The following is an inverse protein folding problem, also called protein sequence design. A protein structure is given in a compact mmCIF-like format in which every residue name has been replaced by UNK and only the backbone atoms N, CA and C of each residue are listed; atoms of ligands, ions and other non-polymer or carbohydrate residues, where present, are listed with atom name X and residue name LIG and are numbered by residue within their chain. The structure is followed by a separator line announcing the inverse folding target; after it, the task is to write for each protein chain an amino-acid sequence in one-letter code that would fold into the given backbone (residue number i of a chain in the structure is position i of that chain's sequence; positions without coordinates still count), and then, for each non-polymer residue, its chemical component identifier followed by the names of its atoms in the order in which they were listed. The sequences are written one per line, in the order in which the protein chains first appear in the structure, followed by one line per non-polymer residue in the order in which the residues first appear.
data_IF_996293432860
#
_entry.id   IF_996293432860
#
_cell.length_a   1.000
_cell.length_b   1.000
_cell.length_c   1.000
_cell.angle_alpha   90.00
_cell.angle_beta   90.00
_cell.angle_gamma   90.00
#
_symmetry.space_group_name_H-M   'P 1'
#
loop_
_entity.id
_entity.type
_entity.pdbx_description
1 polymer ?
#
# COMPACT_ATOMS: atom_id res chain seq x y z
N UNK A 1 -42.44 16.64 6.06
CA UNK A 1 -41.85 16.07 4.44
C UNK A 1 -41.08 16.58 3.83
N UNK A 2 -40.23 16.20 3.52
CA UNK A 2 -39.46 16.61 2.53
C UNK A 2 -39.82 16.63 1.05
N UNK A 3 -39.80 17.75 0.15
CA UNK A 3 -40.12 17.64 -1.14
C UNK A 3 -39.87 16.02 -1.74
N UNK A 4 -39.92 15.61 -2.71
CA UNK A 4 -39.13 14.72 -3.92
C UNK A 4 -37.55 15.36 -3.71
N UNK A 5 -37.40 16.91 -4.27
CA UNK A 5 -36.30 17.25 -4.70
C UNK A 5 -35.77 17.26 -3.74
N UNK A 6 -35.80 17.87 -2.31
CA UNK A 6 -35.44 17.47 -1.50
C UNK A 6 -34.57 16.70 -0.80
N UNK A 7 -35.13 15.27 -0.33
CA UNK A 7 -35.02 14.39 -0.63
C UNK A 7 -33.88 13.70 -1.52
N UNK A 8 -33.76 13.86 -3.00
CA UNK A 8 -32.90 13.76 -4.11
C UNK A 8 -31.43 14.27 -3.63
N UNK A 9 -31.91 15.41 -3.64
CA UNK A 9 -30.44 16.92 -3.27
C UNK A 9 -29.39 15.73 -2.31
N UNK A 10 -30.52 15.86 -0.94
CA UNK A 10 -29.54 15.02 0.38
C UNK A 10 -28.91 13.75 -0.34
N UNK A 11 -29.60 13.04 -1.26
CA UNK A 11 -28.60 11.78 -1.63
C UNK A 11 -27.39 11.75 -2.50
N UNK A 12 -27.96 12.67 -3.91
CA UNK A 12 -26.74 13.62 -4.08
C UNK A 12 -25.42 14.09 -3.61
N UNK A 13 -25.76 14.95 -2.92
CA UNK A 13 -24.69 15.34 -1.49
C UNK A 13 -24.00 14.12 -1.25
N UNK A 14 -24.66 13.02 -0.36
CA UNK A 14 -23.98 12.20 0.02
C UNK A 14 -23.18 11.15 -0.88
N UNK A 15 -23.90 11.00 -2.28
CA UNK A 15 -22.71 10.80 -3.00
C UNK A 15 -21.20 11.25 -3.22
N UNK A 16 -21.99 12.55 -3.45
CA UNK A 16 -20.80 13.59 -4.18
C UNK A 16 -19.24 13.25 -2.80
N UNK A 17 -19.77 13.55 -1.75
CA UNK A 17 -19.03 13.68 -0.23
C UNK A 17 -18.55 12.10 0.03
N UNK A 18 -19.33 10.72 -1.02
CA UNK A 18 -18.28 9.85 -0.67
C UNK A 18 -17.79 9.46 -1.22
N UNK A 19 -17.53 10.12 -2.95
CA UNK A 19 -16.68 9.82 -4.35
C UNK A 19 -15.43 10.72 -3.59
N UNK A 20 -15.57 11.90 -3.11
CA UNK A 20 -14.43 12.75 -2.41
C UNK A 20 -13.75 12.11 -1.58
N UNK A 21 -14.71 11.23 -0.62
CA UNK A 21 -14.06 10.51 0.21
C UNK A 21 -12.81 9.22 -0.19
N UNK A 22 -13.79 8.93 -1.32
CA UNK A 22 -13.15 7.16 -2.10
C UNK A 22 -11.67 8.47 -2.82
N UNK A 23 -11.77 9.23 -3.75
CA UNK A 23 -10.83 9.81 -4.22
C UNK A 23 -9.65 10.42 -3.42
N UNK A 24 -9.64 10.96 -2.02
CA UNK A 24 -8.94 11.14 -1.07
C UNK A 24 -8.01 9.69 -0.41
N UNK A 25 -8.92 9.20 -0.46
CA UNK A 25 -8.29 7.58 0.33
C UNK A 25 -7.67 7.43 -1.22
N UNK A 26 -7.72 6.96 -2.09
CA UNK A 26 -6.76 6.71 -3.77
C UNK A 26 -5.93 7.35 -3.30
N UNK A 27 -5.64 8.91 -3.52
CA UNK A 27 -4.78 9.58 -3.52
C UNK A 27 -3.60 9.21 -2.41
N UNK A 28 -3.86 8.77 -0.50
CA UNK A 28 -3.30 8.99 0.03
C UNK A 28 -2.53 7.48 -0.14
N UNK A 29 -3.57 6.38 -0.70
CA UNK A 29 -3.00 4.63 -0.92
C UNK A 29 -2.20 4.91 -2.11
N UNK A 30 -1.56 6.23 -3.14
CA UNK A 30 -0.88 5.79 -3.79
C UNK A 30 0.55 6.81 -3.71
N UNK A 31 0.39 7.77 -2.54
CA UNK A 31 1.48 8.29 -2.13
C UNK A 31 1.79 7.54 -1.34
N UNK A 32 1.49 6.95 -0.51
CA UNK A 32 2.24 6.03 0.65
C UNK A 32 2.63 4.81 0.03
N UNK A 33 2.28 4.37 -1.64
CA UNK A 33 2.92 2.98 -2.08
C UNK A 33 4.11 3.68 -2.70
N UNK A 34 4.07 4.89 -3.18
CA UNK A 34 5.13 5.59 -3.92
C UNK A 34 6.41 5.62 -2.91
N UNK A 35 6.21 6.55 -1.48
CA UNK A 35 6.76 6.87 -0.78
C UNK A 35 7.46 5.61 -0.01
N UNK A 36 6.86 4.33 -0.03
CA UNK A 36 7.56 3.33 0.52
C UNK A 36 8.23 2.46 -0.37
N UNK A 37 7.98 2.30 -1.61
CA UNK A 37 8.56 1.86 -3.00
C UNK A 37 9.90 2.81 -3.22
N UNK A 38 10.24 4.50 -2.71
CA UNK A 38 11.26 5.16 -2.68
C UNK A 38 12.28 4.80 -1.84
N UNK A 39 11.20 4.52 -0.35
CA UNK A 39 12.20 4.09 0.69
C UNK A 39 12.77 2.45 0.69
N UNK A 40 12.11 1.67 0.14
CA UNK A 40 12.87 0.57 0.21
C UNK A 40 13.91 0.10 -1.09
N UNK A 41 13.41 1.24 -2.35
CA UNK A 41 15.14 1.25 -3.29
C UNK A 41 16.23 2.25 -2.43
N UNK A 42 16.03 3.25 -1.58
CA UNK A 42 17.03 3.87 -0.80
C UNK A 42 17.66 2.92 0.13
N UNK A 43 16.99 1.94 0.90
CA UNK A 43 17.34 1.31 1.57
C UNK A 43 17.56 -0.60 1.07
N UNK A 44 17.21 -0.49 -0.33
CA UNK A 44 18.10 -1.55 -0.65
C UNK A 44 20.07 -1.66 -0.45
N UNK A 45 20.47 -2.75 0.01
CA UNK A 45 21.16 -2.75 1.03
C UNK A 45 22.53 -2.01 -0.02
N UNK A 46 23.14 -0.83 0.00
CA UNK A 46 23.60 -0.11 -0.79
C UNK A 46 24.98 -0.83 -0.43
N UNK A 47 25.62 -0.91 -1.69
CA UNK A 47 26.85 -1.82 -1.74
C UNK A 47 27.88 -1.50 -0.64
N UNK A 48 28.00 -0.22 -0.41
CA UNK A 48 28.76 0.49 0.74
C UNK A 48 28.81 -0.53 2.24
N UNK A 49 27.76 -0.92 2.46
CA UNK A 49 27.53 -1.23 3.91
C UNK A 49 27.74 -2.49 4.05
N UNK A 50 27.33 -3.72 2.82
CA UNK A 50 28.05 -4.57 3.03
C UNK A 50 29.55 -4.65 2.59
N UNK A 51 29.85 -3.83 2.12
CA UNK A 51 31.42 -3.37 2.16
C UNK A 51 32.29 -3.72 3.40
N UNK A 52 31.50 -2.96 4.21
CA UNK A 52 31.73 -2.51 5.58
C UNK A 52 32.13 -4.51 6.23
N UNK A 53 30.88 -5.11 6.41
CA UNK A 53 30.86 -6.23 6.91
C UNK A 53 31.89 -7.22 6.32
N UNK A 54 32.10 -7.10 4.63
CA UNK A 54 32.95 -7.91 3.87
C UNK A 54 34.07 -7.48 3.98
N UNK A 55 34.31 -5.97 4.62
CA UNK A 55 35.95 -5.38 4.93
C UNK A 55 36.03 -5.79 6.35
N UNK A 56 35.00 -6.42 7.06
CA UNK A 56 35.60 -6.48 8.60
C UNK A 56 36.47 -8.07 8.20
N UNK A 57 35.12 -8.82 7.72
CA UNK A 57 35.70 -10.26 7.57
C UNK A 57 36.88 -10.67 6.45
N UNK A 58 37.19 -9.83 5.66
CA UNK A 58 38.06 -9.88 4.78
C UNK A 58 39.48 -9.27 5.11
N UNK A 59 39.50 -8.59 6.44
CA UNK A 59 40.59 -7.96 7.03
C UNK A 59 40.78 -9.12 8.44
N UNK A 60 39.62 -9.82 8.49
CA UNK A 60 39.68 -10.76 9.87
C UNK A 60 40.69 -11.78 9.02
N UNK A 61 40.15 -12.34 7.97
CA UNK A 61 40.86 -13.58 7.10
C UNK A 61 42.28 -13.15 6.71
N UNK A 62 42.38 -11.99 6.17
CA UNK A 62 44.30 -11.70 6.41
C UNK A 62 44.68 -11.71 7.66
N UNK A 63 44.03 -11.39 8.87
CA UNK A 63 44.61 -11.23 9.97
C UNK A 63 45.17 -12.74 10.95
N UNK A 64 43.98 -13.42 10.23
CA UNK A 64 44.03 -15.50 10.84
C UNK A 64 45.38 -15.94 9.90
N UNK A 65 46.02 -15.31 8.87
CA UNK A 65 47.87 -15.57 7.98
C UNK A 65 48.39 -14.90 8.50
N UNK A 66 48.73 -14.34 9.65
CA UNK A 66 49.64 -13.39 9.91
C UNK A 66 50.57 -14.32 11.24
N UNK A 67 51.66 -13.80 10.99
CA UNK A 67 52.77 -14.76 12.30
C UNK A 67 52.37 -13.89 13.96
N UNK A 68 52.44 -14.94 14.66
CA UNK A 68 52.12 -15.15 16.01
C UNK A 68 52.43 -14.06 16.93
N UNK A 69 53.34 -12.78 16.62
CA UNK A 69 54.22 -11.88 17.06
C UNK A 69 53.43 -10.48 16.14
N UNK A 70 53.23 -10.35 15.47
CA UNK A 70 52.23 -9.30 14.60
C UNK A 70 50.82 -9.75 15.03
N UNK A 71 50.60 -10.90 15.66
CA UNK A 71 48.66 -10.70 16.01
C UNK A 71 48.16 -10.07 17.42
N UNK A 72 49.51 -9.85 18.13
CA UNK A 72 49.09 -9.15 19.26
C UNK A 72 48.15 -7.93 19.21
N UNK A 73 49.11 -7.20 18.74
CA UNK A 73 48.92 -5.48 18.70
C UNK A 73 47.62 -5.42 17.05
N UNK A 74 47.78 -6.23 16.52
CA UNK A 74 46.55 -6.67 15.42
C UNK A 74 45.14 -6.93 16.04
N UNK A 75 45.43 -7.53 17.14
CA UNK A 75 44.21 -8.50 18.00
C UNK A 75 43.38 -6.96 18.51
N UNK A 76 44.35 -6.10 19.15
CA UNK A 76 43.17 -4.74 19.71
C UNK A 76 42.97 -3.68 18.99
N UNK A 77 43.56 -3.65 17.32
CA UNK A 77 43.08 -2.58 16.34
C UNK A 77 41.63 -3.64 15.97
N UNK A 78 41.74 -4.94 15.66
CA UNK A 78 40.65 -5.84 15.28
C UNK A 78 39.50 -5.27 16.53
N UNK A 79 39.66 -5.76 17.86
CA UNK A 79 38.70 -5.46 19.14
C UNK A 79 38.08 -3.93 19.05
N UNK A 80 39.02 -3.08 18.51
CA UNK A 80 38.78 -1.66 18.55
C UNK A 80 37.87 -1.35 17.45
N UNK A 81 37.90 -1.60 16.09
CA UNK A 81 37.35 -1.79 14.99
C UNK A 81 35.50 -2.55 14.97
N UNK A 82 35.96 -3.37 15.78
CA UNK A 82 34.91 -4.06 16.13
C UNK A 82 33.58 -3.78 16.89
N UNK A 83 34.54 -2.97 17.97
CA UNK A 83 33.59 -2.11 19.03
C UNK A 83 33.26 -0.50 18.31
N UNK A 84 34.05 -0.22 17.28
CA UNK A 84 33.47 1.21 16.61
C UNK A 84 32.29 0.34 15.69
N UNK A 85 32.36 -1.05 14.74
CA UNK A 85 31.43 -1.07 13.80
C UNK A 85 29.82 -1.68 14.85
N UNK A 86 30.43 -2.03 16.18
CA UNK A 86 29.09 -2.27 17.12
C UNK A 86 28.62 -1.38 17.39
N UNK A 87 29.32 0.26 17.94
CA UNK A 87 28.66 0.74 18.07
C UNK A 87 28.05 1.87 17.20
N UNK A 88 28.58 1.66 15.91
CA UNK A 88 28.04 2.49 15.06
C UNK A 88 26.77 1.84 14.49
N UNK A 89 26.61 0.33 14.42
CA UNK A 89 25.71 -0.58 13.99
C UNK A 89 24.55 -0.29 15.23
N UNK A 90 24.95 -0.07 16.39
CA UNK A 90 23.84 0.05 17.49
C UNK A 90 23.31 1.15 17.20
N UNK A 91 23.96 2.42 16.44
CA UNK A 91 23.13 3.85 16.56
C UNK A 91 22.35 3.71 15.61
N UNK A 92 22.71 3.00 14.09
CA UNK A 92 22.01 3.13 13.17
C UNK A 92 21.00 1.78 13.11
N UNK A 93 20.86 0.99 14.02
CA UNK A 93 19.97 -0.12 13.83
C UNK A 93 18.49 0.86 14.62
N UNK A 94 18.41 1.66 14.99
CA UNK A 94 17.64 2.52 15.47
C UNK A 94 17.15 3.94 14.79
N UNK A 95 16.27 4.05 14.15
CA UNK A 95 16.04 5.48 14.37
C UNK A 95 15.42 5.90 15.05
N UNK A 96 15.75 7.54 15.60
CA UNK A 96 15.29 8.41 16.59
C UNK A 96 14.30 9.37 15.89
N UNK A 97 12.86 8.84 16.55
CA UNK A 97 11.85 9.65 15.63
C UNK A 97 12.20 11.23 16.18
N UNK A 98 12.17 12.37 15.68
CA UNK A 98 12.72 13.54 16.07
C UNK A 98 11.63 14.26 17.16
N UNK A 99 10.55 14.11 17.13
CA UNK A 99 9.70 14.56 17.45
C UNK A 99 8.64 13.85 18.73
N UNK A 100 9.18 12.62 18.68
CA UNK A 100 8.90 12.06 20.19
C UNK A 100 10.02 10.91 21.19
N UNK A 101 11.07 11.62 20.63
CA UNK A 101 12.30 11.19 21.42
C UNK A 101 12.37 9.62 21.54
N UNK A 102 11.22 8.95 21.07
CA UNK A 102 11.45 7.05 20.56
C UNK A 102 12.71 6.62 19.68
N UNK A 103 13.35 5.77 20.13
CA UNK A 103 14.30 4.88 19.51
C UNK A 103 12.91 4.06 18.77
N UNK A 104 12.93 3.82 17.36
CA UNK A 104 12.22 2.63 16.88
C UNK A 104 13.46 1.45 15.84
N UNK A 105 13.33 0.18 16.38
CA UNK A 105 14.30 -0.84 15.15
C UNK A 105 13.66 -0.93 13.67
N UNK A 106 14.59 -0.56 12.65
CA UNK A 106 14.17 -0.60 11.67
C UNK A 106 13.62 -1.41 11.27
N UNK A 107 13.42 -2.76 12.19
CA UNK A 107 12.02 -3.76 12.03
C UNK A 107 11.07 -4.27 12.28
N UNK A 108 10.73 -2.82 13.40
CA UNK A 108 9.41 -2.70 13.84
C UNK A 108 8.92 -1.31 13.26
N UNK A 109 9.47 -0.68 12.78
CA UNK A 109 8.76 0.09 11.44
C UNK A 109 7.93 -0.90 10.37
N UNK A 110 8.42 -1.88 10.10
CA UNK A 110 7.90 -2.68 9.18
C UNK A 110 6.55 -3.52 9.71
N UNK A 111 7.19 -3.86 10.62
CA UNK A 111 5.08 -3.73 11.20
C UNK A 111 4.61 -2.76 11.61
N UNK A 112 4.58 -1.81 12.19
CA UNK A 112 3.94 -0.20 11.96
C UNK A 112 3.47 0.23 10.68
N UNK A 113 4.27 0.29 9.94
CA UNK A 113 4.05 0.06 8.36
C UNK A 113 3.13 -0.47 7.53
N UNK A 114 3.00 -1.59 8.00
CA UNK A 114 2.13 -3.18 7.25
C UNK A 114 1.10 -3.12 7.97
N UNK A 115 0.65 -2.54 9.41
CA UNK A 115 -0.11 -2.29 10.15
C UNK A 115 -1.03 -0.90 9.48
N UNK A 116 -0.31 0.08 9.65
CA UNK A 116 -1.06 1.50 8.51
C UNK A 116 -1.36 1.21 7.41
N UNK A 117 -0.91 0.50 6.35
CA UNK A 117 -1.63 -0.27 4.97
C UNK A 117 -2.23 -0.78 5.30
N UNK A 118 -2.70 -1.56 5.94
CA UNK A 118 -3.39 -2.34 6.08
C UNK A 118 -5.10 -1.72 6.54
N UNK A 119 -4.95 -0.52 7.67
CA UNK A 119 -5.84 0.29 8.28
C UNK A 119 -6.39 0.95 6.51
N UNK A 120 -5.26 1.84 5.77
CA UNK A 120 -5.65 2.51 4.82
C UNK A 120 -6.08 1.59 3.53
N UNK A 121 -5.86 0.17 3.66
CA UNK A 121 -6.80 -0.74 2.75
C UNK A 121 -7.82 -0.70 2.79
N UNK A 122 -7.98 -1.11 4.16
CA UNK A 122 -9.67 -1.08 5.02
C UNK A 122 -10.42 0.19 5.11
N UNK A 123 -9.93 1.32 4.92
CA UNK A 123 -10.82 2.59 4.87
C UNK A 123 -11.22 2.67 3.22
N UNK A 124 -10.14 2.36 2.73
CA UNK A 124 -10.49 2.44 0.79
C UNK A 124 -11.21 1.59 0.69
N UNK A 125 -11.23 0.05 0.95
CA UNK A 125 -12.12 -0.63 0.73
C UNK A 125 -13.52 -0.31 1.17
N UNK A 126 -13.91 -0.06 2.66
CA UNK A 126 -15.03 0.67 2.84
C UNK A 126 -15.50 2.32 2.54
N UNK A 127 -14.96 2.85 1.27
CA UNK A 127 -15.26 3.82 0.78
C UNK A 127 -16.13 3.49 -0.69
N UNK A 128 -15.00 2.72 -1.21
CA UNK A 128 -15.61 2.20 -2.60
C UNK A 128 -17.23 1.53 -2.26
N UNK A 129 -16.98 0.59 -1.13
CA UNK A 129 -18.37 -0.08 -1.20
C UNK A 129 -19.61 0.60 -0.72
N UNK A 130 -19.28 1.80 0.30
CA UNK A 130 -20.29 3.26 0.31
C UNK A 130 -20.69 3.71 -0.70
N UNK A 131 -19.75 3.60 -1.72
CA UNK A 131 -19.79 4.51 -3.09
C UNK A 131 -21.04 3.55 -3.76
N UNK A 132 -20.62 2.36 -3.92
CA UNK A 132 -21.53 1.10 -4.30
C UNK A 132 -23.05 1.28 -4.00
N UNK A 133 -23.08 0.94 -2.36
CA UNK A 133 -24.56 1.10 -2.38
C UNK A 133 -24.85 2.24 -2.12
N UNK A 134 -25.07 3.46 -1.93
CA UNK A 134 -25.18 4.86 -2.34
C UNK A 134 -25.41 5.34 -3.72
N UNK A 135 -24.70 3.96 -4.79
CA UNK A 135 -25.78 4.60 -6.10
C UNK A 135 -26.66 3.76 -6.63
N UNK A 136 -26.29 2.21 -6.04
CA UNK A 136 -27.04 1.45 -6.31
C UNK A 136 -28.71 1.77 -5.70
N UNK A 137 -28.62 2.86 -4.50
CA UNK A 137 -29.49 3.39 -3.81
C UNK A 137 -30.38 4.01 -4.57
N UNK A 138 -29.65 5.35 -5.02
CA UNK A 138 -30.02 6.62 -6.02
C UNK A 138 -30.32 6.37 -7.37
N UNK A 139 -29.69 4.80 -7.89
CA UNK A 139 -30.60 4.11 -9.25
C UNK A 139 -32.28 3.84 -8.82
N UNK A 140 -32.36 2.84 -7.80
CA UNK A 140 -33.18 2.55 -7.18
C UNK A 140 -34.81 3.53 -6.85
N UNK A 141 -34.26 4.77 -6.56
CA UNK A 141 -34.93 5.41 -6.04
C UNK A 141 -35.59 6.36 -7.01
N UNK A 142 -34.51 6.67 -8.16
CA UNK A 142 -34.78 7.65 -9.00
C UNK A 142 -35.14 6.61 -10.33
N UNK A 143 -36.11 5.41 -10.35
CA UNK A 143 -36.99 4.99 -11.18
C UNK A 143 -38.26 5.90 -11.62
N UNK A 144 -38.63 6.36 -10.23
CA UNK A 144 -40.12 6.42 -10.06
C UNK A 144 -40.12 8.21 -10.37
N UNK A 145 -38.69 8.85 -11.03
CA UNK A 145 -39.04 10.39 -11.51
C UNK A 145 -38.89 10.29 -12.78
N UNK A 146 -39.34 11.34 -13.30
CA UNK A 146 -39.46 11.89 -14.90
C UNK A 146 -37.91 12.83 -15.16
N UNK A 147 -37.18 12.95 -14.27
CA UNK A 147 -35.86 13.54 -14.70
C UNK A 147 -34.51 12.61 -14.32
N UNK A 148 -34.41 11.28 -14.96
CA UNK A 148 -33.67 10.06 -14.38
C UNK A 148 -32.50 10.45 -15.11
N UNK A 149 -32.28 11.49 -16.48
CA UNK A 149 -31.51 11.52 -17.14
C UNK A 149 -30.74 12.49 -16.75
N UNK A 150 -30.70 13.70 -16.08
CA UNK A 150 -30.21 15.01 -15.72
C UNK A 150 -29.60 14.35 -14.62
N UNK A 151 -29.75 13.91 -13.72
CA UNK A 151 -29.47 13.11 -11.99
C UNK A 151 -28.42 12.55 -12.26
N UNK A 152 -28.42 11.26 -13.74
CA UNK A 152 -27.58 10.47 -13.80
C UNK A 152 -26.46 10.67 -14.12
N UNK A 153 -26.54 12.06 -15.03
CA UNK A 153 -25.54 12.73 -15.42
C UNK A 153 -24.91 13.85 -14.62
N UNK A 154 -25.31 14.16 -13.53
CA UNK A 154 -24.80 15.14 -12.70
C UNK A 154 -23.98 13.88 -11.56
N UNK A 155 -24.61 12.77 -11.03
CA UNK A 155 -23.91 11.66 -10.50
C UNK A 155 -22.77 11.17 -11.06
N UNK A 156 -22.52 11.13 -12.74
CA UNK A 156 -21.63 10.66 -13.68
C UNK A 156 -20.53 11.53 -13.55
N UNK A 157 -20.89 12.81 -13.49
CA UNK A 157 -19.53 13.54 -13.31
C UNK A 157 -18.45 13.76 -12.12
N UNK A 158 -19.46 13.16 -10.88
CA UNK A 158 -18.81 12.72 -9.79
C UNK A 158 -18.09 12.00 -8.92
N UNK A 159 -17.81 11.37 -10.45
CA UNK A 159 -17.45 9.82 -9.94
C UNK A 159 -15.70 10.18 -10.50
N UNK A 160 -14.95 9.10 -9.70
CA UNK A 160 -13.61 8.97 -9.76
C UNK A 160 -13.21 7.67 -10.00
N UNK A 161 -13.84 6.20 -9.69
CA UNK A 161 -13.40 5.29 -10.16
C UNK A 161 -14.06 4.31 -11.10
N UNK A 162 -15.11 5.22 -11.68
CA UNK A 162 -15.88 4.92 -13.04
C UNK A 162 -15.87 5.43 -13.79
N UNK A 163 -15.54 5.54 -15.17
CA UNK A 163 -15.56 5.66 -16.25
C UNK A 163 -16.78 5.89 -16.70
N UNK A 164 -16.93 7.21 -16.90
CA UNK A 164 -18.28 7.44 -17.31
C UNK A 164 -18.34 6.94 -18.84
N UNK A 165 -19.60 5.96 -19.23
CA UNK A 165 -19.81 5.20 -20.36
C UNK A 165 -19.85 6.19 -21.16
N UNK A 166 -18.92 6.61 -22.27
CA UNK A 166 -19.00 6.81 -23.28
C UNK A 166 -19.59 5.75 -24.46
N UNK A 167 -20.22 6.31 -25.54
CA UNK A 167 -21.07 5.65 -26.49
C UNK A 167 -20.52 4.57 -26.91
N UNK A 168 -19.62 4.58 -27.04
CA UNK A 168 -18.86 3.21 -28.02
C UNK A 168 -18.00 2.45 -27.04
N UNK A 169 -18.04 2.13 -26.06
CA UNK A 169 -16.82 1.14 -25.51
C UNK A 169 -17.08 -0.17 -25.58
N UNK A 170 -16.84 -0.82 -26.55
CA UNK A 170 -16.28 -2.41 -26.32
C UNK A 170 -15.59 -3.04 -25.25
N UNK A 171 -15.46 -2.02 -23.93
CA UNK A 171 -14.00 -2.03 -23.56
C UNK A 171 -14.49 -2.78 -21.96
N UNK A 172 -15.30 -3.52 -21.76
CA UNK A 172 -15.61 -4.40 -20.56
C UNK A 172 -14.12 -5.08 -19.88
N UNK A 173 -13.41 -5.10 -20.72
CA UNK A 173 -12.27 -5.63 -20.11
C UNK A 173 -11.42 -4.52 -20.13
N UNK A 174 -11.49 -3.07 -20.26
CA UNK A 174 -10.39 -1.97 -20.07
C UNK A 174 -10.54 -1.61 -18.44
N UNK A 175 -12.16 -1.48 -18.05
CA UNK A 175 -12.71 -1.09 -16.93
C UNK A 175 -12.40 -2.15 -15.97
N UNK A 176 -12.24 -3.36 -16.21
CA UNK A 176 -12.27 -4.43 -15.15
C UNK A 176 -10.59 -4.51 -14.81
N UNK A 177 -9.48 -4.15 -15.82
CA UNK A 177 -8.04 -4.09 -15.64
C UNK A 177 -8.11 -2.55 -14.94
N UNK A 178 -8.50 -1.43 -15.43
CA UNK A 178 -8.08 -0.47 -14.67
C UNK A 178 -8.63 -0.25 -13.16
N UNK A 179 -9.45 -0.75 -12.64
CA UNK A 179 -10.14 -0.69 -11.40
C UNK A 179 -9.32 -2.29 -10.77
N UNK A 180 -8.52 -3.17 -11.21
CA UNK A 180 -7.82 -4.45 -10.71
C UNK A 180 -6.40 -2.93 -10.83
N UNK A 181 -6.35 -2.34 -11.92
CA UNK A 181 -4.75 -1.66 -11.88
C UNK A 181 -4.68 -0.37 -10.29
N UNK A 182 -6.10 -0.45 -10.02
CA UNK A 182 -5.85 1.16 -9.03
C UNK A 182 -5.62 0.46 -7.95
N UNK A 183 -5.94 -0.42 -7.30
CA UNK A 183 -5.60 -1.19 -6.01
C UNK A 183 -4.48 -2.09 -6.13
N UNK A 184 -3.67 -2.74 -6.87
CA UNK A 184 -2.33 -3.18 -6.87
C UNK A 184 -1.01 -2.56 -6.52
N UNK A 185 -1.32 -1.18 -6.34
CA UNK A 185 0.22 -0.69 -6.10
C UNK A 185 0.61 -0.86 -4.53
N UNK A 186 -0.26 -0.84 -3.70
CA UNK A 186 -0.21 -0.96 -2.24
C UNK A 186 0.46 -2.28 -2.27
N UNK A 187 -0.10 -3.29 -2.33
CA UNK A 187 0.45 -4.85 -2.27
C UNK A 187 1.52 -4.97 -3.17
N UNK A 188 1.76 -4.36 -3.91
CA UNK A 188 2.96 -4.44 -5.29
C UNK A 188 3.94 -3.83 -4.31
N UNK A 189 3.96 -2.64 -3.67
CA UNK A 189 4.71 -1.77 -3.13
C UNK A 189 4.96 -2.83 -2.15
N UNK A 190 4.38 -3.17 -1.35
CA UNK A 190 4.75 -3.67 0.24
C UNK A 190 5.37 -5.38 -0.26
N UNK A 191 4.58 -5.82 -1.03
CA UNK A 191 6.09 -7.41 -1.55
C UNK A 191 6.47 -7.03 -1.81
N UNK A 192 7.49 -6.16 -3.06
CA UNK A 192 8.62 -5.93 -2.79
C UNK A 192 9.51 -5.54 -1.92
N UNK A 193 8.89 -4.77 -0.52
CA UNK A 193 9.92 -4.85 0.50
C UNK A 193 9.80 -6.06 1.13
N UNK A 194 8.81 -7.11 1.27
CA UNK A 194 8.99 -7.95 2.12
C UNK A 194 9.69 -8.88 1.26
N UNK A 195 10.16 -8.99 -0.75
CA UNK A 195 11.06 -9.88 -1.27
C UNK A 195 12.54 -9.22 -0.58
N UNK A 196 12.49 -7.74 -0.67
CA UNK A 196 13.96 -7.47 -0.18
C UNK A 196 14.78 -8.03 0.85
N UNK A 197 13.86 -7.71 1.92
CA UNK A 197 13.89 -7.97 3.47
C UNK A 197 14.57 -9.53 3.72
N UNK A 198 13.19 -10.90 2.70
CA UNK A 198 13.63 -11.81 2.54
C UNK A 198 14.66 -12.49 2.08
N UNK A 199 15.00 -11.82 0.81
CA UNK A 199 16.39 -11.93 0.09
C UNK A 199 17.38 -11.50 0.66
N UNK A 200 17.40 -10.37 1.76
CA UNK A 200 18.67 -10.23 2.81
C UNK A 200 18.75 -11.04 3.37
N UNK A 201 17.49 -11.54 4.04
CA UNK A 201 18.19 -13.15 5.20
C UNK A 201 18.53 -14.14 4.94
N UNK A 202 18.58 -14.38 3.47
CA UNK A 202 18.75 -15.93 3.01
C UNK A 202 20.50 -15.46 3.52
N UNK A 203 21.24 -14.30 3.38
CA UNK A 203 22.66 -13.96 3.15
C UNK A 203 23.15 -14.11 4.51
N UNK A 204 22.20 -14.21 5.83
CA UNK A 204 22.48 -14.19 6.97
C UNK A 204 22.42 -15.22 7.71
N UNK A 205 22.80 -16.52 8.24
CA UNK A 205 23.04 -17.78 8.56
C UNK A 205 22.88 -17.21 10.16
N UNK A 206 23.33 -16.29 10.59
CA UNK A 206 23.15 -16.14 12.44
C UNK A 206 21.75 -15.75 12.81
N UNK A 207 20.98 -14.78 11.92
CA UNK A 207 19.77 -14.01 12.63
C UNK A 207 18.47 -14.69 12.31
N UNK A 208 18.70 -16.13 12.03
CA UNK A 208 17.46 -16.92 11.86
C UNK A 208 16.06 -17.58 12.35
N UNK A 209 15.89 -17.04 13.55
CA UNK A 209 14.99 -17.19 14.55
C UNK A 209 14.19 -15.73 14.23
N UNK A 210 14.56 -15.04 15.13
CA UNK A 210 13.84 -13.70 15.18
C UNK A 210 13.61 -13.03 13.80
N UNK A 211 14.09 -13.47 12.60
CA UNK A 211 14.18 -13.07 11.12
C UNK A 211 12.56 -14.02 10.93
N UNK A 212 12.84 -14.97 10.99
CA UNK A 212 11.59 -16.22 10.72
C UNK A 212 10.31 -15.72 11.04
N UNK A 213 10.14 -15.19 12.35
CA UNK A 213 8.86 -14.68 13.18
C UNK A 213 8.52 -13.21 11.74
N UNK A 214 9.21 -12.15 12.21
CA UNK A 214 8.99 -10.81 11.74
C UNK A 214 8.44 -11.08 9.97
N UNK A 215 9.41 -11.69 9.51
CA UNK A 215 9.22 -12.38 7.88
C UNK A 215 7.79 -13.05 7.87
N UNK A 216 7.42 -13.95 8.44
CA UNK A 216 6.00 -14.98 8.67
C UNK A 216 5.12 -13.46 8.69
N UNK A 217 5.14 -12.66 9.84
CA UNK A 217 4.23 -11.67 9.93
C UNK A 217 4.10 -10.94 8.66
N UNK A 218 5.24 -10.29 7.78
CA UNK A 218 5.27 -9.89 6.67
C UNK A 218 4.63 -10.02 5.97
N UNK A 219 4.85 -11.38 5.44
CA UNK A 219 4.18 -12.41 4.83
C UNK A 219 2.50 -12.71 4.66
N UNK A 220 2.16 -12.30 5.89
CA UNK A 220 0.77 -12.11 6.58
C UNK A 220 0.25 -10.87 6.10
N UNK A 221 1.15 -10.09 6.72
CA UNK A 221 0.56 -8.63 5.99
C UNK A 221 0.19 -8.48 4.60
N UNK A 222 1.22 -9.07 3.97
CA UNK A 222 1.08 -9.04 2.35
C UNK A 222 -0.01 -9.61 1.89
N UNK A 223 -0.59 -10.96 2.72
CA UNK A 223 -1.82 -11.76 2.05
C UNK A 223 -2.55 -11.12 2.28
N UNK A 224 -3.24 -9.98 3.70
CA UNK A 224 -4.25 -9.61 3.71
C UNK A 224 -4.44 -8.20 3.04
N UNK A 225 -3.07 -7.55 2.74
CA UNK A 225 -3.14 -6.69 1.24
C UNK A 225 -3.52 -6.65 0.24
N UNK A 226 -3.43 -8.78 -0.44
CA UNK A 226 -3.76 -8.47 -1.34
C UNK A 226 -5.37 -9.39 -1.35
N UNK A 227 -5.95 -9.93 -0.44
CA UNK A 227 -6.42 -10.45 -0.53
C UNK A 227 -7.87 -9.04 -0.28
N UNK A 228 -7.63 -7.85 0.60
CA UNK A 228 -8.27 -6.28 0.83
C UNK A 228 -8.21 -5.93 -1.20
N UNK A 229 -7.35 -5.82 -1.59
CA UNK A 229 -7.11 -5.61 -2.35
C UNK A 229 -7.80 -5.55 -3.55
N UNK A 230 -7.81 -7.41 -3.99
CA UNK A 230 -8.51 -7.96 -4.58
C UNK A 230 -10.33 -8.05 -4.73
N UNK A 231 -10.58 -8.04 -3.38
CA UNK A 231 -12.21 -7.56 -3.21
C UNK A 231 -12.68 -6.42 -3.02
N UNK A 232 -11.79 -5.18 -3.38
CA UNK A 232 -11.91 -3.85 -3.29
C UNK A 232 -12.47 -3.79 -4.99
N UNK A 233 -10.93 -4.91 -5.28
CA UNK A 233 -11.11 -4.76 -7.41
C UNK A 233 -13.00 -5.17 -7.34
N UNK A 234 -13.16 -6.41 -6.54
CA UNK A 234 -14.50 -6.94 -7.48
C UNK A 234 -15.28 -5.89 -6.96
N UNK A 235 -15.55 -4.99 -5.77
CA UNK A 235 -16.17 -4.48 -5.59
C UNK A 235 -16.96 -2.91 -6.52
N UNK A 236 -15.68 -2.72 -6.73
CA UNK A 236 -15.22 -1.45 -8.05
C UNK A 236 -15.51 -2.07 -9.30
N UNK A 237 -15.63 -3.34 -9.61
CA UNK A 237 -16.44 -3.94 -10.96
C UNK A 237 -17.92 -4.22 -10.95
N UNK A 238 -18.09 -4.64 -9.87
CA UNK A 238 -20.14 -4.40 -9.37
C UNK A 238 -20.29 -2.79 -9.73
N UNK A 239 -19.25 -2.14 -8.94
CA UNK A 239 -19.85 -0.51 -9.56
C UNK A 239 -20.08 -0.26 -11.07
N UNK A 240 -19.11 -0.82 -11.95
CA UNK A 240 -19.04 -1.03 -13.25
C UNK A 240 -20.79 -1.36 -13.93
N UNK A 241 -21.07 -3.09 -13.01
CA UNK A 241 -22.00 -3.44 -13.43
C UNK A 241 -23.81 -2.59 -13.03
N UNK A 242 -23.54 -2.32 -12.44
CA UNK A 242 -24.67 -1.16 -11.50
C UNK A 242 -24.73 0.03 -12.25
N UNK A 243 -24.04 0.66 -12.67
CA UNK A 243 -23.86 2.06 -13.72
C UNK A 243 -24.53 0.91 -15.01
N UNK A 244 -23.70 0.11 -15.85
CA UNK A 244 -24.20 -0.46 -17.10
C UNK A 244 -25.57 -0.29 -16.74
N UNK A 245 -26.01 -1.05 -16.17
CA UNK A 245 -27.77 -1.43 -15.89
C UNK A 245 -28.61 -0.51 -16.01
N UNK A 246 -28.23 0.82 -15.47
CA UNK A 246 -28.75 2.01 -15.24
C UNK A 246 -28.96 2.76 -16.80
N UNK A 247 -27.55 2.49 -17.43
CA UNK A 247 -27.49 2.94 -18.46
C UNK A 247 -28.79 2.24 -19.52
N UNK A 248 -28.52 1.46 -19.54
CA UNK A 248 -29.68 0.29 -20.71
C UNK A 248 -31.10 0.78 -20.47
N UNK A 249 -31.46 0.77 -18.89
CA UNK A 249 -32.69 1.43 -18.76
C UNK A 249 -32.88 3.22 -19.07
N UNK A 250 -31.83 3.89 -19.09
CA UNK A 250 -31.94 4.98 -19.87
C UNK A 250 -32.45 5.11 -21.27
N UNK A 251 -31.50 3.59 -21.83
CA UNK A 251 -31.57 3.73 -23.12
C UNK A 251 -33.18 3.11 -24.05
N UNK A 252 -33.70 2.24 -23.13
CA UNK A 252 -34.69 1.60 -22.99
C UNK A 252 -35.70 2.87 -22.92
N UNK A 253 -35.75 3.65 -21.92
CA UNK A 253 -37.37 4.33 -21.99
C UNK A 253 -37.78 4.38 -20.95
N UNK A 254 -37.17 3.24 -19.73
CA UNK A 254 -38.34 2.47 -19.10
C UNK A 254 -37.25 2.95 -17.88
#
# INVERSE_FOLDING_TARGET
MLTPDQAVQGYLEAAIESSSRARRMVLISVTASVIIFAAALANRPNPWFNWGHLRVQHVEAKFTSLPANAAAESKALIQHKREFYADEHARRAYVEIPFFGVRVDINDLGIVGGCALIIIALMQHSSVRREVDNIAFIFDSAKDIDDFRTRYRILAMHQVITPVPLKDFSSHQMQSTLSTGLFLPIPVAYGTLVFVDGATALLSSDLRTPFLLIFTFEVLVLTILVAISRRTSTDAATLGEVWRDAVRRQASGV
#
